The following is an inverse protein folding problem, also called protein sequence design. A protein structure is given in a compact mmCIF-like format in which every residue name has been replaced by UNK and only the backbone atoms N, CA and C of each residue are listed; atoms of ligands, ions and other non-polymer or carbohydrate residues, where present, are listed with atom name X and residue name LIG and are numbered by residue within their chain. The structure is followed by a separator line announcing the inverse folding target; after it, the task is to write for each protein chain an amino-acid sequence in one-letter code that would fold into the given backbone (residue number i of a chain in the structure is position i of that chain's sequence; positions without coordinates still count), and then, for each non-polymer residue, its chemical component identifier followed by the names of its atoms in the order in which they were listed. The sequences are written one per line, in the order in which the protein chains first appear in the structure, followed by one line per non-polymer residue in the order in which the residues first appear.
data_IF_578178894437
#
_entry.id   IF_578178894437
#
_cell.length_a   1.000
_cell.length_b   1.000
_cell.length_c   1.000
_cell.angle_alpha   90.00
_cell.angle_beta   90.00
_cell.angle_gamma   90.00
#
_symmetry.space_group_name_H-M   'P 1'
#
loop_
_entity.id
_entity.type
_entity.pdbx_description
1 polymer ?
#
# COMPACT_ATOMS: atom_id res chain seq x y z
N UNK A 1 4.19 -5.99 -0.94
CA UNK A 1 4.03 -5.49 -1.69
C UNK A 1 5.56 -5.44 -2.29
N UNK A 2 5.26 -5.23 -3.70
CA UNK A 2 6.81 -5.39 -5.16
C UNK A 2 6.32 -4.16 -5.30
N UNK A 3 7.26 -3.69 -5.60
CA UNK A 3 7.32 -1.97 -6.38
C UNK A 3 6.84 -2.25 -8.22
N UNK A 4 7.20 -3.06 -8.44
CA UNK A 4 6.55 -3.20 -10.12
C UNK A 4 5.18 -3.62 -10.37
N UNK A 5 4.53 -2.89 -8.87
CA UNK A 5 3.05 -3.40 -8.82
C UNK A 5 2.45 -2.53 -9.16
N UNK A 6 1.20 -2.60 -9.91
CA UNK A 6 -0.03 -1.53 -10.25
C UNK A 6 -0.52 -1.30 -9.12
N UNK A 7 -1.03 0.34 -9.40
CA UNK A 7 -1.48 1.07 -8.66
C UNK A 7 -3.00 0.70 -7.90
N UNK A 8 -3.38 0.52 -6.70
CA UNK A 8 -4.45 -0.04 -6.11
C UNK A 8 -5.19 1.32 -5.67
N UNK A 9 -6.79 1.34 -5.74
CA UNK A 9 -7.23 2.22 -5.48
C UNK A 9 -8.39 2.32 -4.58
N UNK A 10 -8.38 1.22 -4.31
CA UNK A 10 -9.06 0.44 -2.65
C UNK A 10 -8.45 -0.01 -1.85
N UNK A 11 -9.01 0.55 -0.72
CA UNK A 11 -8.47 -0.12 0.55
C UNK A 11 -9.26 -1.71 1.24
N UNK A 12 -9.02 -2.73 0.76
CA UNK A 12 -9.40 -3.53 1.32
C UNK A 12 -9.59 -4.46 2.46
N UNK A 13 -10.21 -4.54 4.37
CA UNK A 13 -9.76 -5.19 4.99
C UNK A 13 -10.91 -6.04 5.83
N UNK A 14 -10.41 -7.13 6.24
CA UNK A 14 -11.02 -8.26 6.45
C UNK A 14 -11.11 -8.23 8.03
N UNK A 15 -12.44 -7.93 8.68
CA UNK A 15 -12.87 -7.75 9.99
C UNK A 15 -13.09 -8.72 10.99
N UNK A 16 -11.89 -8.89 12.17
CA UNK A 16 -12.52 -9.45 13.25
C UNK A 16 -13.35 -9.36 14.37
N UNK A 17 -14.07 -8.69 13.70
CA UNK A 17 -15.18 -8.24 14.77
C UNK A 17 -16.36 -7.94 13.91
N UNK A 18 -17.46 -8.59 13.52
CA UNK A 18 -18.77 -8.12 12.68
C UNK A 18 -19.68 -7.54 12.80
N UNK A 19 -19.06 -7.35 14.22
CA UNK A 19 -20.38 -5.85 14.99
C UNK A 19 -19.65 -4.62 14.73
N UNK A 20 -18.68 -4.26 14.09
CA UNK A 20 -18.08 -3.43 13.81
C UNK A 20 -18.45 -2.81 12.24
N UNK A 21 -19.70 -3.89 11.70
CA UNK A 21 -20.14 -3.72 10.66
C UNK A 21 -21.38 -2.73 11.12
N UNK A 22 -21.33 -1.50 11.40
CA UNK A 22 -22.32 -0.95 11.52
C UNK A 22 -22.25 0.87 11.59
N UNK A 23 -22.72 1.64 10.91
CA UNK A 23 -23.01 2.91 10.29
C UNK A 23 -22.62 3.61 11.66
N UNK A 24 -23.44 4.01 12.43
CA UNK A 24 -22.72 4.75 13.65
C UNK A 24 -21.02 4.76 13.77
N UNK A 25 -21.15 3.76 14.22
CA UNK A 25 -19.53 3.09 14.68
C UNK A 25 -18.50 3.67 13.81
N UNK A 26 -18.67 3.35 12.22
CA UNK A 26 -18.13 3.87 11.32
C UNK A 26 -17.78 5.29 10.81
N UNK A 27 -18.73 5.92 11.79
CA UNK A 27 -18.93 7.22 11.24
C UNK A 27 -18.17 7.93 12.29
N UNK A 28 -18.49 7.33 13.52
CA UNK A 28 -17.20 7.71 14.74
C UNK A 28 -15.88 7.46 14.73
N UNK A 29 -15.60 6.22 14.60
CA UNK A 29 -14.23 5.83 14.43
C UNK A 29 -13.80 6.59 13.50
N UNK A 30 -14.19 6.73 12.07
CA UNK A 30 -13.38 7.69 11.07
C UNK A 30 -13.53 8.96 11.09
N UNK A 31 -14.06 10.04 11.76
CA UNK A 31 -14.03 11.05 11.98
C UNK A 31 -13.16 11.19 13.22
N UNK A 32 -12.71 10.77 14.23
CA UNK A 32 -11.67 10.33 15.09
C UNK A 32 -10.12 10.56 14.07
N UNK A 33 -10.79 9.13 13.50
CA UNK A 33 -9.27 9.06 12.32
C UNK A 33 -9.30 10.19 11.40
N UNK A 34 -10.10 10.90 10.77
CA UNK A 34 -9.77 12.31 10.08
C UNK A 34 -9.17 13.24 10.96
N UNK A 35 -9.77 13.66 12.33
CA UNK A 35 -9.02 14.51 13.22
C UNK A 35 -7.24 14.14 13.58
N UNK A 36 -7.15 12.94 13.80
CA UNK A 36 -6.01 12.29 14.25
C UNK A 36 -5.27 12.96 12.86
N UNK A 37 -5.49 12.81 11.52
CA UNK A 37 -4.96 12.57 10.57
C UNK A 37 -4.62 13.85 9.78
N UNK A 38 -5.78 15.10 9.95
CA UNK A 38 -5.28 16.34 9.99
C UNK A 38 -4.33 17.21 11.34
N UNK A 39 -4.45 16.72 12.27
CA UNK A 39 -3.15 17.02 13.82
C UNK A 39 -1.82 16.33 12.70
N UNK A 40 -1.81 15.15 12.79
CA UNK A 40 -0.74 14.95 11.72
C UNK A 40 0.22 15.30 10.70
N UNK A 41 -0.66 15.79 10.01
CA UNK A 41 -0.40 15.54 8.29
C UNK A 41 -1.14 17.10 7.42
N UNK A 42 -1.70 17.86 8.47
CA UNK A 42 -2.64 18.77 7.72
C UNK A 42 -3.68 18.40 6.63
N UNK A 43 -3.85 16.76 6.16
CA UNK A 43 -4.64 16.39 5.37
C UNK A 43 -6.22 16.35 6.11
N UNK A 44 -7.18 17.10 5.10
CA UNK A 44 -8.29 17.11 5.92
C UNK A 44 -9.23 16.00 5.66
N UNK A 45 -10.23 15.16 6.23
CA UNK A 45 -10.89 14.27 5.99
C UNK A 45 -12.29 14.68 6.24
N UNK A 46 -12.76 15.22 5.99
CA UNK A 46 -14.12 15.90 6.09
C UNK A 46 -15.45 15.07 6.60
N UNK A 47 -16.33 15.23 7.68
CA UNK A 47 -17.60 14.08 8.07
C UNK A 47 -17.90 13.97 7.07
N UNK A 48 -18.82 14.95 6.23
CA UNK A 48 -19.71 15.14 4.93
C UNK A 48 -19.41 14.31 4.11
N UNK A 49 -18.00 14.51 3.85
CA UNK A 49 -17.48 13.54 3.01
C UNK A 49 -17.15 11.76 3.20
N UNK A 50 -17.50 11.35 4.65
CA UNK A 50 -17.54 9.97 4.94
C UNK A 50 -18.90 9.65 4.91
N UNK A 51 -18.87 8.15 3.32
CA UNK A 51 -19.74 7.77 3.23
C UNK A 51 -19.86 6.18 3.65
N UNK A 52 -20.66 5.04 4.30
CA UNK A 52 -20.60 3.28 4.56
C UNK A 52 -21.97 3.13 4.39
N UNK A 53 -21.83 2.56 3.00
CA UNK A 53 -22.82 1.86 2.43
C UNK A 53 -22.52 0.35 2.77
N UNK A 54 -23.57 0.09 3.67
CA UNK A 54 -23.66 -1.79 4.71
C UNK A 54 -24.92 -2.42 3.23
N UNK A 55 -24.33 -3.17 3.07
CA UNK A 55 -25.13 -4.26 2.34
C UNK A 55 -25.33 -5.74 2.91
N UNK A 56 -26.36 -6.50 2.46
CA UNK A 56 -25.90 -7.70 2.36
C UNK A 56 -25.54 -8.54 0.78
N UNK A 57 -24.34 -9.32 1.29
CA UNK A 57 -23.94 -9.95 -0.05
C UNK A 57 -24.14 -11.10 -0.42
N UNK A 58 -24.18 -11.73 -1.31
CA UNK A 58 -24.93 -12.62 -2.46
C UNK A 58 -24.91 -14.09 -1.22
N UNK A 59 -23.96 -14.23 0.09
CA UNK A 59 -24.47 -14.98 1.00
C UNK A 59 -25.33 -14.87 1.64
N UNK A 60 -25.50 -13.41 1.72
CA UNK A 60 -26.71 -13.28 3.01
C UNK A 60 -25.74 -12.71 4.22
N UNK A 61 -24.74 -12.32 4.44
CA UNK A 61 -23.67 -11.91 5.20
C UNK A 61 -23.20 -10.25 4.67
N UNK A 62 -23.41 -9.41 6.04
CA UNK A 62 -23.48 -8.35 5.89
C UNK A 62 -21.81 -7.76 5.49
N UNK A 63 -21.98 -6.70 4.36
CA UNK A 63 -20.64 -5.82 3.76
C UNK A 63 -20.57 -4.50 3.79
N UNK A 64 -19.38 -3.84 4.10
CA UNK A 64 -19.48 -2.34 3.87
C UNK A 64 -18.65 -2.11 2.81
N UNK A 65 -19.27 -0.71 2.05
CA UNK A 65 -18.47 -0.18 1.34
C UNK A 65 -18.40 1.56 1.63
N UNK A 66 -16.92 1.80 1.94
CA UNK A 66 -16.74 3.24 2.99
C UNK A 66 -15.78 4.05 1.55
N UNK A 67 -16.82 5.17 1.54
CA UNK A 67 -15.58 6.38 0.18
C UNK A 67 -15.42 7.28 1.65
N UNK A 68 -13.70 7.93 1.48
CA UNK A 68 -13.36 8.68 2.34
C UNK A 68 -12.84 9.87 1.09
N UNK A 69 -13.94 11.19 1.50
CA UNK A 69 -13.39 12.40 0.97
C UNK A 69 -11.93 12.91 1.52
N UNK A 70 -11.11 13.43 1.04
CA UNK A 70 -9.45 14.08 1.68
C UNK A 70 -9.39 15.27 0.69
N UNK A 71 -8.61 15.51 1.21
CA UNK A 71 -8.09 17.67 1.01
C UNK A 71 -6.81 17.67 1.29
N UNK A 72 -5.73 18.08 0.45
CA UNK A 72 -4.43 18.26 0.25
C UNK A 72 -4.32 19.81 1.08
N UNK A 73 -3.25 19.84 1.83
CA UNK A 73 -3.07 20.99 2.34
C UNK A 73 -2.79 22.41 1.54
N UNK A 74 -2.75 22.41 -0.07
CA UNK A 74 -2.32 23.13 -0.93
C UNK A 74 -3.64 22.51 -1.73
N UNK A 75 -4.91 22.17 -1.87
CA UNK A 75 -5.74 21.66 -2.11
C UNK A 75 -6.48 22.95 -2.50
N UNK A 76 -6.91 23.43 -3.34
CA UNK A 76 -8.33 24.71 -3.92
C UNK A 76 -9.02 24.45 -3.12
N UNK A 77 -10.18 25.40 -2.61
CA UNK A 77 -11.18 25.11 -2.13
C UNK A 77 -12.59 25.19 -2.95
N UNK A 78 -12.73 23.57 -2.99
CA UNK A 78 -13.76 22.94 -3.52
C UNK A 78 -14.95 22.53 -2.91
N UNK A 79 -16.05 22.20 -3.16
CA UNK A 79 -17.12 21.13 -2.61
C UNK A 79 -16.63 19.76 -1.94
N UNK A 80 -17.26 19.24 -1.52
CA UNK A 80 -16.57 18.09 -0.63
C UNK A 80 -16.93 17.22 -1.80
N UNK A 81 -18.10 17.41 -2.69
CA UNK A 81 -18.42 15.93 -3.96
C UNK A 81 -17.23 16.43 -5.13
N UNK A 82 -16.54 17.27 -4.53
CA UNK A 82 -15.75 16.87 -5.68
C UNK A 82 -13.80 16.53 -5.69
N UNK A 83 -14.13 16.50 -3.95
CA UNK A 83 -12.74 15.56 -3.50
C UNK A 83 -12.47 14.46 -3.93
N UNK A 84 -11.37 14.22 -4.09
CA UNK A 84 -10.55 13.17 -4.35
C UNK A 84 -11.00 12.12 -3.13
N UNK A 85 -11.54 10.85 -3.43
CA UNK A 85 -11.70 9.86 -2.80
C UNK A 85 -10.83 8.29 -2.53
N UNK A 86 -10.88 8.10 -1.07
CA UNK A 86 -10.38 6.37 -1.31
C UNK A 86 -11.75 5.80 -1.11
N UNK A 87 -11.23 4.35 -1.54
CA UNK A 87 -12.62 3.83 -1.50
C UNK A 87 -12.27 2.68 -0.58
N UNK A 88 -13.11 2.31 0.81
CA UNK A 88 -12.98 1.00 1.63
C UNK A 88 -13.43 0.08 1.32
N UNK A 89 -12.79 -1.76 1.32
CA UNK A 89 -13.79 -2.23 1.25
C UNK A 89 -13.96 -3.01 2.54
N UNK A 90 -15.12 -2.99 3.54
CA UNK A 90 -15.03 -3.84 4.81
C UNK A 90 -15.76 -5.00 5.07
N UNK A 91 -14.96 -6.07 5.17
CA UNK A 91 -15.99 -7.65 5.47
C UNK A 91 -15.94 -8.61 6.66
N UNK A 92 -16.84 -9.01 7.20
CA UNK A 92 -16.38 -9.89 8.28
C UNK A 92 -16.68 -11.46 7.50
N UNK A 93 -16.77 -11.47 6.60
CA UNK A 93 -17.27 -13.34 5.84
C UNK A 93 -16.11 -13.58 4.47
N UNK A 94 -15.03 -13.97 5.32
CA UNK A 94 -14.06 -13.80 4.24
C UNK A 94 -13.00 -14.93 5.74
N UNK A 95 -12.66 -15.76 4.97
CA UNK A 95 -11.32 -17.36 5.70
C UNK A 95 -10.46 -16.83 5.83
N UNK A 96 -9.71 -16.26 7.14
CA UNK A 96 -8.33 -16.06 7.08
C UNK A 96 -7.57 -17.70 7.72
N UNK A 97 -7.07 -18.30 6.60
CA UNK A 97 -6.16 -19.36 6.43
C UNK A 97 -4.87 -19.38 7.60
N UNK A 98 -3.81 -18.26 7.36
CA UNK A 98 -2.40 -17.82 7.49
C UNK A 98 -2.89 -16.57 8.95
N UNK A 99 -2.12 -16.71 9.69
CA UNK A 99 -2.21 -16.10 10.70
C UNK A 99 -1.40 -14.59 9.84
N UNK A 100 -2.40 -13.45 10.31
CA UNK A 100 -1.43 -11.70 9.23
C UNK A 100 -0.36 -11.34 10.15
N UNK A 101 0.80 -10.70 8.96
CA UNK A 101 1.66 -10.45 9.57
C UNK A 101 1.99 -8.91 9.43
N UNK A 102 2.56 -8.63 10.48
CA UNK A 102 2.95 -6.93 10.82
C UNK A 102 4.55 -6.74 9.01
N UNK A 103 3.69 -5.68 8.32
CA UNK A 103 4.34 -5.49 7.29
C UNK A 103 4.73 -4.10 7.57
N UNK A 104 5.93 -3.47 7.27
CA UNK A 104 6.74 -2.43 6.97
C UNK A 104 6.10 -1.25 5.74
N UNK A 105 5.23 -0.03 6.00
CA UNK A 105 4.62 0.43 5.02
C UNK A 105 5.62 1.09 4.10
N UNK A 106 5.65 0.93 2.99
CA UNK A 106 7.30 1.32 2.10
C UNK A 106 7.17 2.75 2.23
N UNK A 107 7.98 3.98 2.56
CA UNK A 107 7.76 5.26 2.82
C UNK A 107 8.73 5.78 1.92
N UNK A 108 8.79 6.33 0.60
CA UNK A 108 9.74 6.70 -0.19
C UNK A 108 9.97 8.24 0.33
N UNK A 109 9.39 8.90 1.14
CA UNK A 109 9.45 10.16 0.95
C UNK A 109 10.79 10.59 2.30
N UNK A 110 11.02 12.19 1.84
CA UNK A 110 12.11 12.17 3.20
C UNK A 110 12.09 12.12 4.87
N UNK A 111 10.41 12.22 4.94
CA UNK A 111 10.31 11.75 6.30
C UNK A 111 10.30 10.69 7.03
N UNK A 112 10.70 9.84 5.86
CA UNK A 112 10.84 8.31 6.08
C UNK A 112 11.85 7.63 7.25
N UNK A 113 12.88 8.54 7.72
CA UNK A 113 13.77 8.84 8.97
C UNK A 113 12.71 9.51 10.58
N UNK A 114 11.66 10.26 10.09
CA UNK A 114 10.72 10.49 11.34
C UNK A 114 9.87 9.82 12.12
N UNK A 115 9.60 8.38 11.20
CA UNK A 115 8.64 7.37 11.73
C UNK A 115 8.46 6.01 10.97
N UNK A 116 8.29 5.21 11.36
CA UNK A 116 8.81 3.84 10.65
C UNK A 116 7.01 3.25 10.80
N UNK A 117 5.95 3.09 10.05
CA UNK A 117 4.96 2.48 9.55
C UNK A 117 4.64 1.14 9.56
N UNK A 118 3.62 0.50 10.23
CA UNK A 118 3.63 -1.02 10.60
C UNK A 118 2.38 -0.99 10.16
N UNK A 119 1.85 -1.96 9.29
CA UNK A 119 0.24 -2.34 8.79
C UNK A 119 0.15 -3.50 8.84
N UNK A 120 -1.10 -3.88 10.00
CA UNK A 120 -1.23 -5.77 9.57
C UNK A 120 -1.73 -6.36 8.19
N UNK A 121 -1.41 -7.04 7.50
CA UNK A 121 -1.52 -7.36 6.33
C UNK A 121 -1.34 -9.13 6.53
N UNK A 122 -2.14 -9.52 5.11
CA UNK A 122 -2.13 -10.93 4.88
C UNK A 122 -0.51 -11.35 4.63
N UNK A 123 -0.15 -12.67 4.73
CA UNK A 123 0.73 -12.67 4.54
C UNK A 123 1.17 -13.08 2.93
N UNK A 124 2.05 -12.96 2.53
CA UNK A 124 1.77 -13.02 1.13
C UNK A 124 1.05 -14.67 0.17
N UNK A 125 1.28 -15.84 1.00
CA UNK A 125 0.21 -17.07 0.33
C UNK A 125 -0.81 -16.79 0.71
N UNK A 126 -1.68 -16.00 1.62
CA UNK A 126 -3.01 -15.93 1.82
C UNK A 126 -3.25 -14.52 1.15
N UNK A 127 -2.96 -13.80 1.00
CA UNK A 127 -2.99 -12.93 -0.66
C UNK A 127 -3.47 -13.35 -1.95
N UNK A 128 -2.02 -14.39 -2.03
CA UNK A 128 -2.13 -15.04 -2.92
C UNK A 128 -3.19 -16.04 -3.56
N UNK A 129 -3.72 -16.57 -2.15
CA UNK A 129 -4.52 -17.40 -2.18
C UNK A 129 -5.51 -17.28 -2.73
N UNK A 130 -6.25 -15.67 -2.06
CA UNK A 130 -7.46 -14.97 -1.74
C UNK A 130 -7.42 -14.26 -3.54
N UNK A 131 -6.41 -14.08 -4.16
CA UNK A 131 -6.65 -13.62 -6.05
C UNK A 131 -6.24 -14.54 -6.94
N UNK A 132 -5.86 -15.60 -6.70
CA UNK A 132 -6.01 -17.18 -7.17
C UNK A 132 -7.69 -17.58 -7.49
N UNK A 133 -8.06 -17.30 -5.89
CA UNK A 133 -9.52 -17.49 -5.74
C UNK A 133 -10.84 -16.63 -6.53
N UNK A 134 -10.04 -15.69 -5.95
CA UNK A 134 -11.12 -14.17 -6.92
C UNK A 134 -10.95 -14.12 -8.52
N UNK A 135 -10.12 -14.50 -8.77
CA UNK A 135 -9.88 -14.70 -10.41
C UNK A 135 -10.57 -15.94 -11.05
N UNK A 136 -10.68 -17.02 -10.39
CA UNK A 136 -11.85 -18.14 -10.57
C UNK A 136 -12.93 -17.86 -10.97
N UNK A 137 -13.43 -17.08 -9.36
CA UNK A 137 -15.35 -16.39 -9.49
C UNK A 137 -15.35 -15.16 -10.51
N UNK A 138 -14.22 -14.36 -10.87
CA UNK A 138 -15.01 -13.27 -11.55
C UNK A 138 -14.13 -13.04 -13.08
N UNK A 139 -13.11 -14.05 -12.78
CA UNK A 139 -12.43 -13.23 -14.04
C UNK A 139 -11.56 -12.27 -14.65
N UNK A 140 -11.54 -11.52 -13.91
CA UNK A 140 -11.26 -10.01 -13.59
C UNK A 140 -9.56 -9.73 -14.21
N UNK A 141 -9.84 -8.75 -15.31
CA UNK A 141 -8.03 -8.39 -15.64
C UNK A 141 -7.31 -7.87 -14.52
N UNK A 142 -7.45 -7.33 -13.10
CA UNK A 142 -7.01 -6.81 -12.13
C UNK A 142 -6.45 -8.46 -11.38
N UNK A 143 -7.18 -9.32 -11.12
CA UNK A 143 -6.78 -10.30 -10.31
C UNK A 143 -6.00 -11.49 -11.49
N UNK A 144 -6.16 -11.07 -13.34
CA UNK A 144 -5.44 -12.29 -13.47
C UNK A 144 -3.27 -11.57 -13.22
N UNK A 145 -4.21 -9.91 -13.17
CA UNK A 145 -2.47 -9.25 -13.70
C UNK A 145 -1.40 -9.55 -12.18
N UNK A 146 -2.79 -10.01 -11.25
CA UNK A 146 -2.38 -9.72 -9.70
C UNK A 146 -1.46 -10.95 -9.84
N UNK A 147 -2.45 -12.21 -9.78
CA UNK A 147 -1.55 -14.03 -10.01
C UNK A 147 -0.28 -14.29 -10.56
N UNK A 148 -0.44 -14.01 -12.10
CA UNK A 148 0.65 -13.55 -12.64
C UNK A 148 2.15 -13.01 -12.36
N UNK A 149 2.02 -11.85 -11.69
CA UNK A 149 2.81 -11.00 -11.15
C UNK A 149 3.43 -11.77 -9.53
N UNK A 150 2.28 -12.13 -8.91
CA UNK A 150 3.11 -12.74 -7.80
C UNK A 150 3.44 -14.41 -7.89
N UNK A 151 3.21 -14.69 -8.80
CA UNK A 151 3.29 -16.40 -9.41
C UNK A 151 5.30 -15.73 -10.06
N UNK A 152 5.31 -15.04 -10.62
CA UNK A 152 6.58 -14.20 -11.69
C UNK A 152 7.91 -14.16 -10.57
N UNK A 153 7.20 -13.92 -9.03
CA UNK A 153 8.29 -13.22 -8.04
C UNK A 153 8.56 -14.28 -7.74
N UNK A 154 9.69 -15.11 -8.16
CA UNK A 154 10.22 -16.57 -7.87
C UNK A 154 10.97 -16.33 -6.41
N UNK A 155 11.67 -15.23 -5.77
CA UNK A 155 12.30 -14.86 -4.50
C UNK A 155 11.45 -15.46 -3.51
N UNK A 156 9.95 -15.15 -3.73
CA UNK A 156 8.81 -14.71 -2.60
C UNK A 156 8.19 -15.64 -2.63
N UNK A 157 7.79 -16.37 -3.82
CA UNK A 157 6.89 -18.01 -4.31
C UNK A 157 7.14 -18.42 -3.14
N UNK A 158 5.99 -19.16 -3.17
CA UNK A 158 5.67 -19.91 -1.61
C UNK A 158 5.84 -21.37 -2.43
N UNK A 159 6.20 -22.57 -1.36
CA UNK A 159 6.08 -23.78 -2.45
C UNK A 159 4.56 -23.81 -2.69
N UNK A 160 4.50 -24.64 -3.54
CA UNK A 160 3.16 -24.99 -3.74
C UNK A 160 2.29 -25.57 -3.42
N UNK A 161 2.54 -26.85 -2.72
CA UNK A 161 1.49 -27.44 -1.40
C UNK A 161 0.89 -26.57 -0.85
N UNK A 162 1.63 -25.20 -0.35
CA UNK A 162 1.32 -24.37 0.79
C UNK A 162 0.15 -23.67 -0.25
N UNK A 163 0.34 -22.81 -0.49
CA UNK A 163 -0.59 -22.16 -1.56
C UNK A 163 -1.49 -22.93 -1.49
N UNK A 164 -1.43 -24.20 -2.34
CA UNK A 164 -2.63 -25.19 -2.83
C UNK A 164 -3.57 -25.23 -1.57
N UNK A 165 -3.45 -25.33 -0.54
CA UNK A 165 -3.69 -25.70 0.93
C UNK A 165 -4.44 -24.19 1.55
N UNK A 166 -4.11 -23.25 1.54
CA UNK A 166 -4.99 -21.90 1.66
C UNK A 166 -5.77 -21.87 0.74
N UNK A 167 -5.45 -21.95 -0.52
CA UNK A 167 -6.51 -21.75 -1.41
C UNK A 167 -7.52 -22.63 -1.98
N UNK A 168 -7.20 -24.08 -1.14
CA UNK A 168 -8.15 -25.31 -1.00
C UNK A 168 -9.44 -24.58 0.16
N UNK A 169 -8.78 -24.22 1.51
CA UNK A 169 -9.15 -23.65 2.38
C UNK A 169 -10.25 -22.49 2.12
N UNK A 170 -9.96 -21.43 1.12
CA UNK A 170 -10.86 -20.44 0.74
C UNK A 170 -12.00 -20.76 -0.15
N UNK A 171 -11.60 -21.39 -1.09
CA UNK A 171 -12.78 -22.54 -2.38
C UNK A 171 -13.69 -22.94 -1.37
N UNK A 172 -13.58 -23.55 -0.46
CA UNK A 172 -14.06 -24.78 0.44
C UNK A 172 -15.24 -23.66 1.26
N UNK A 173 -14.81 -22.37 1.92
CA UNK A 173 -15.53 -21.32 2.66
C UNK A 173 -16.02 -20.57 1.77
N UNK A 174 -16.09 -20.32 0.60
CA UNK A 174 -16.80 -20.16 -0.59
C UNK A 174 -17.67 -21.09 -1.94
N UNK A 175 -17.65 -21.86 -1.16
CA UNK A 175 -18.57 -22.88 -1.83
C UNK A 175 -18.57 -23.27 -2.97
N UNK A 176 -17.10 -22.81 -3.66
CA UNK A 176 -16.47 -23.33 -4.87
C UNK A 176 -15.42 -24.47 -4.66
N UNK A 177 -14.95 -24.86 -6.11
CA UNK A 177 -14.10 -25.72 -6.49
C UNK A 177 -13.02 -24.89 -6.81
N UNK A 178 -11.56 -26.09 -6.19
CA UNK A 178 -10.13 -25.80 -6.82
C UNK A 178 -9.93 -25.03 -8.20
N UNK A 179 -10.25 -24.01 -8.33
CA UNK A 179 -10.05 -23.61 -10.10
C UNK A 179 -9.43 -24.40 -11.02
N UNK A 180 -8.97 -24.72 -12.30
CA UNK A 180 -8.12 -25.07 -13.28
C UNK A 180 -8.15 -23.77 -14.38
N UNK A 181 -6.93 -24.21 -15.23
CA UNK A 181 -7.24 -23.31 -16.41
C UNK A 181 -8.54 -23.42 -16.92
N UNK A 182 -9.15 -24.70 -17.50
CA UNK A 182 -10.25 -24.76 -18.04
C UNK A 182 -11.59 -23.88 -17.66
N UNK A 183 -11.66 -23.79 -16.34
CA UNK A 183 -12.63 -23.11 -15.72
C UNK A 183 -12.67 -21.30 -15.79
N UNK A 184 -11.12 -21.28 -16.38
CA UNK A 184 -10.61 -20.15 -16.55
C UNK A 184 -11.31 -19.16 -18.39
N UNK A 185 -10.87 -20.74 -18.85
CA UNK A 185 -10.48 -20.72 -20.57
C UNK A 185 -12.07 -19.81 -21.03
N UNK A 186 -12.99 -20.53 -20.22
CA UNK A 186 -14.39 -19.73 -20.81
C UNK A 186 -14.90 -18.49 -21.02
N UNK A 187 -14.40 -17.60 -20.18
CA UNK A 187 -14.57 -16.28 -19.80
C UNK A 187 -13.17 -15.28 -20.24
N UNK A 188 -12.33 -16.18 -20.93
CA UNK A 188 -11.32 -15.38 -21.65
C UNK A 188 -11.72 -14.04 -21.97
N UNK A 189 -12.53 -14.39 -23.43
CA UNK A 189 -12.93 -12.96 -24.20
C UNK A 189 -13.40 -11.88 -23.58
N UNK A 190 -14.08 -11.85 -22.35
CA UNK A 190 -14.50 -11.01 -21.44
C UNK A 190 -13.25 -10.16 -20.71
N UNK A 191 -12.25 -11.39 -20.46
CA UNK A 191 -10.91 -10.64 -19.62
C UNK A 191 -10.20 -9.88 -20.70
N UNK A 192 -10.55 -10.27 -21.40
CA UNK A 192 -9.59 -9.46 -23.00
C UNK A 192 -10.25 -8.19 -23.20
N UNK A 193 -11.27 -7.98 -23.47
CA UNK A 193 -12.13 -7.20 -23.82
C UNK A 193 -12.09 -6.07 -22.21
N UNK A 194 -12.02 -6.29 -21.30
CA UNK A 194 -11.99 -5.53 -19.69
C UNK A 194 -10.52 -5.32 -19.84
N UNK A 195 -9.41 -5.78 -20.27
CA UNK A 195 -8.07 -5.71 -20.10
C UNK A 195 -7.54 -4.39 -19.98
N UNK A 196 -7.73 -3.30 -20.86
CA UNK A 196 -7.39 -2.10 -21.37
C UNK A 196 -8.12 -0.70 -20.39
N UNK A 197 -9.35 -1.13 -20.33
CA UNK A 197 -10.39 -0.17 -19.37
C UNK A 197 -9.93 -0.12 -17.81
N UNK A 198 -9.55 -1.42 -17.84
CA UNK A 198 -9.54 -1.94 -15.96
C UNK A 198 -8.00 -1.48 -15.57
N UNK A 199 -7.18 -1.47 -16.15
CA UNK A 199 -5.88 -1.73 -15.94
C UNK A 199 -5.15 -0.20 -16.47
N UNK A 200 -5.12 0.14 -17.74
CA UNK A 200 -4.37 1.41 -18.42
C UNK A 200 -4.05 2.64 -17.45
N UNK A 201 -5.12 3.19 -16.17
CA UNK A 201 -4.89 3.83 -15.57
C UNK A 201 -3.99 3.60 -14.80
N UNK A 202 -3.96 2.18 -14.37
CA UNK A 202 -3.21 1.96 -12.96
C UNK A 202 -1.72 1.56 -13.18
N UNK A 203 -1.52 1.50 -14.38
CA UNK A 203 0.00 1.01 -15.07
C UNK A 203 0.55 2.21 -16.02
N UNK A 204 2.10 2.42 -15.76
CA UNK A 204 2.86 3.08 -16.31
C UNK A 204 3.11 2.98 -17.99
N UNK A 205 2.60 1.44 -18.46
CA UNK A 205 2.40 1.05 -19.54
C UNK A 205 1.63 -0.40 -19.46
N UNK A 206 0.84 -0.28 -20.65
CA UNK A 206 -0.12 -1.37 -20.77
C UNK A 206 0.47 -2.38 -21.47
N UNK A 207 0.55 -4.19 -20.31
CA UNK A 207 1.02 -5.27 -20.82
C UNK A 207 -0.28 -5.66 -21.54
N UNK A 208 0.35 -6.43 -23.11
CA UNK A 208 -0.31 -7.29 -23.86
C UNK A 208 -1.10 -8.24 -22.72
N UNK A 209 -2.19 -8.34 -22.93
CA UNK A 209 -3.07 -9.61 -22.35
C UNK A 209 -2.63 -11.07 -22.73
N UNK A 210 -2.14 -11.31 -24.10
CA UNK A 210 -1.57 -12.52 -24.15
C UNK A 210 -0.17 -13.20 -23.05
N UNK A 211 0.78 -11.73 -22.86
CA UNK A 211 1.79 -11.90 -22.28
C UNK A 211 1.61 -12.97 -20.57
N UNK A 212 0.17 -12.38 -20.29
CA UNK A 212 -0.47 -12.83 -19.08
C UNK A 212 -1.16 -13.98 -18.98
N UNK A 213 -2.14 -13.97 -20.02
CA UNK A 213 -2.59 -14.93 -20.20
C UNK A 213 -2.30 -16.83 -20.12
N UNK A 214 -0.76 -16.38 -21.32
CA UNK A 214 -0.25 -17.37 -21.55
C UNK A 214 1.10 -18.41 -20.13
N UNK A 215 1.00 -17.44 -19.55
CA UNK A 215 1.48 -17.61 -17.87
C UNK A 215 0.41 -19.05 -17.32
N UNK A 216 -0.61 -18.50 -17.88
CA UNK A 216 -1.26 -19.37 -16.51
C UNK A 216 -1.28 -21.20 -16.37
N UNK A 217 -1.07 -21.41 -18.08
CA UNK A 217 -0.65 -23.24 -18.17
C UNK A 217 0.35 -23.59 -17.01
N UNK A 218 1.74 -22.92 -17.02
CA UNK A 218 2.92 -23.08 -16.24
C UNK A 218 2.05 -22.75 -14.61
N UNK A 219 1.74 -21.92 -14.24
CA UNK A 219 1.22 -21.43 -13.19
C UNK A 219 0.30 -22.39 -12.22
N UNK A 220 -0.50 -23.07 -13.60
CA UNK A 220 -1.48 -24.51 -12.91
C UNK A 220 -0.83 -25.84 -12.79
N UNK A 221 0.01 -25.69 -13.93
CA UNK A 221 1.02 -27.01 -13.47
C UNK A 221 1.90 -27.07 -12.51
N UNK A 222 2.17 -25.84 -12.00
CA UNK A 222 3.23 -25.90 -10.80
C UNK A 222 2.60 -25.80 -9.40
N UNK A 223 1.35 -25.35 -9.52
CA UNK A 223 0.02 -25.35 -8.08
C UNK A 223 -0.13 -26.85 -8.21
N UNK A 224 -0.08 -27.45 -9.46
CA UNK A 224 -0.93 -29.10 -9.39
C UNK A 224 0.61 -30.20 -8.50
N UNK A 225 1.53 -29.36 -8.39
CA UNK A 225 2.92 -30.44 -7.39
C UNK A 225 4.16 -30.56 -9.01
N UNK A 226 3.91 -29.98 -10.14
CA UNK A 226 4.77 -30.34 -11.29
C UNK A 226 5.92 -29.21 -10.72
N UNK A 227 6.85 -29.62 -11.20
CA UNK A 227 8.66 -28.63 -10.71
C UNK A 227 7.77 -27.04 -11.35
N UNK A 228 8.38 -26.38 -10.73
CA UNK A 228 8.49 -24.77 -11.15
C UNK A 228 9.10 -24.83 -12.44
N UNK A 229 8.71 -23.69 -13.42
CA UNK A 229 9.65 -23.39 -14.24
C UNK A 229 11.30 -23.03 -14.38
N UNK A 230 12.01 -23.98 -15.20
CA UNK A 230 13.43 -23.65 -14.51
C UNK A 230 13.80 -22.43 -14.83
N UNK A 231 14.41 -21.69 -13.40
CA UNK A 231 15.05 -20.21 -13.36
C UNK A 231 16.24 -19.80 -14.24
N UNK A 232 15.65 -18.93 -14.54
CA UNK A 232 16.68 -18.56 -15.56
C UNK A 232 18.23 -18.20 -14.95
N UNK A 233 19.31 -18.21 -15.68
CA UNK A 233 20.64 -17.73 -14.71
C UNK A 233 20.56 -16.37 -14.43
N UNK A 234 20.94 -16.10 -13.74
CA UNK A 234 21.54 -14.61 -13.21
C UNK A 234 22.76 -14.20 -14.17
N UNK A 235 22.58 -12.78 -15.14
CA UNK A 235 23.79 -12.26 -15.59
C UNK A 235 24.69 -12.27 -15.02
N UNK A 236 26.04 -13.06 -15.58
CA UNK A 236 27.14 -13.03 -14.95
C UNK A 236 27.66 -12.04 -14.41
N UNK A 237 28.18 -11.67 -13.36
CA UNK A 237 28.61 -10.68 -12.38
C UNK A 237 29.99 -10.29 -12.97
N UNK A 238 30.19 -8.96 -13.15
CA UNK A 238 31.69 -8.54 -13.12
C UNK A 238 32.44 -9.17 -11.61
N UNK A 239 33.73 -8.92 -11.92
CA UNK A 239 34.56 -9.11 -10.64
C UNK A 239 34.27 -7.57 -9.85
N UNK A 240 34.03 -7.77 -8.49
CA UNK A 240 33.62 -6.72 -7.53
C UNK A 240 32.09 -6.12 -7.83
N UNK A 241 31.37 -6.53 -8.68
CA UNK A 241 29.68 -6.35 -8.67
C UNK A 241 28.76 -6.82 -7.87
N UNK A 242 27.99 -6.55 -6.81
CA UNK A 242 26.85 -6.84 -6.07
C UNK A 242 25.44 -6.44 -6.53
N UNK A 243 24.52 -7.61 -6.84
CA UNK A 243 23.11 -7.09 -7.07
C UNK A 243 22.65 -6.37 -5.71
N UNK A 244 21.63 -5.50 -6.62
CA UNK A 244 20.70 -4.44 -5.64
C UNK A 244 19.53 -5.24 -5.44
N UNK A 245 18.99 -5.72 -4.80
CA UNK A 245 17.48 -6.18 -4.38
C UNK A 245 17.24 -5.13 -3.27
N UNK A 246 17.78 -4.11 -3.08
CA UNK A 246 17.08 -3.03 -2.21
C UNK A 246 16.91 -2.24 -2.47
N UNK A 247 15.13 -1.47 -2.62
CA UNK A 247 13.80 -0.86 -2.94
C UNK A 247 15.03 0.31 -3.17
N UNK A 248 15.04 0.91 -2.19
CA UNK A 248 15.47 2.30 -1.82
C UNK A 248 17.45 2.16 -2.40
N UNK A 249 18.00 2.90 -3.33
CA UNK A 249 18.97 2.48 -3.32
C UNK A 249 20.37 3.19 -2.22
N UNK A 250 19.65 3.85 -1.52
CA UNK A 250 20.57 4.76 -0.10
C UNK A 250 21.52 5.71 -1.03
N UNK A 251 20.97 6.29 -2.48
CA UNK A 251 22.08 6.79 -3.09
C UNK A 251 21.53 8.64 -3.23
N UNK A 252 22.24 9.58 -2.71
CA UNK A 252 22.03 10.21 -3.72
C UNK A 252 22.15 10.97 -4.73
N UNK A 253 20.99 10.02 -5.85
CA UNK A 253 20.69 10.28 -7.15
C UNK A 253 19.54 11.50 -6.78
N UNK A 254 19.44 12.36 -7.94
CA UNK A 254 18.68 13.33 -8.49
C UNK A 254 17.11 13.02 -8.37
N UNK A 255 16.76 13.12 -8.26
CA UNK A 255 14.59 12.72 -8.37
C UNK A 255 13.88 12.41 -9.19
N UNK A 256 14.53 12.27 -10.02
CA UNK A 256 14.60 12.89 -11.33
C UNK A 256 15.31 10.92 -12.24
N UNK A 257 16.49 10.82 -11.31
CA UNK A 257 16.88 9.13 -11.86
C UNK A 257 15.68 8.22 -11.29
N UNK A 258 15.13 8.53 -10.03
CA UNK A 258 14.13 7.58 -9.78
C UNK A 258 13.80 7.01 -10.43
N UNK A 259 12.49 8.11 -10.86
CA UNK A 259 11.53 8.02 -11.53
C UNK A 259 11.85 6.77 -12.80
N UNK A 260 13.06 7.37 -13.57
CA UNK A 260 13.51 6.71 -14.37
C UNK A 260 13.49 4.66 -13.89
N UNK A 261 14.52 5.07 -13.22
CA UNK A 261 14.55 3.53 -12.03
C UNK A 261 12.90 2.94 -11.96
N UNK A 262 11.99 3.33 -11.34
CA UNK A 262 10.50 3.38 -11.12
C UNK A 262 10.50 2.48 -12.46
N UNK A 263 10.47 3.17 -13.87
CA UNK A 263 10.00 2.96 -15.04
C UNK A 263 10.55 1.47 -15.89
N UNK A 264 11.53 1.37 -15.40
CA UNK A 264 12.80 0.17 -15.87
C UNK A 264 12.60 -0.87 -15.28
N UNK A 265 11.91 -0.79 -13.57
CA UNK A 265 11.60 -2.11 -12.89
C UNK A 265 10.41 -2.17 -12.94
N UNK A 266 9.28 -1.20 -13.45
CA UNK A 266 7.95 -2.20 -14.07
C UNK A 266 8.10 -2.98 -15.22
N UNK A 267 8.81 -1.81 -16.36
CA UNK A 267 9.18 -2.80 -17.39
C UNK A 267 9.90 -4.09 -16.86
N UNK A 268 10.84 -4.38 -16.30
CA UNK A 268 11.23 -5.23 -15.94
C UNK A 268 10.17 -6.49 -15.29
N UNK A 269 10.19 -6.32 -14.03
CA UNK A 269 8.40 -6.66 -13.73
C UNK A 269 7.17 -7.27 -14.41
N UNK A 270 7.40 -6.68 -15.59
CA UNK A 270 6.31 -7.23 -16.83
C UNK A 270 6.78 -7.77 -17.97
N UNK A 271 8.11 -7.33 -17.82
CA UNK A 271 8.58 -8.34 -19.15
C UNK A 271 8.66 -7.27 -20.41
N UNK A 272 8.59 -6.36 -20.01
CA UNK A 272 8.26 -4.65 -21.71
C UNK A 272 9.69 -4.58 -21.56
N UNK A 273 10.39 -4.21 -23.10
CA UNK A 273 11.13 -3.05 -23.37
C UNK A 273 10.90 -1.85 -22.72
N UNK A 274 11.84 -1.55 -22.75
CA UNK A 274 12.65 0.23 -22.47
C UNK A 274 13.04 0.86 -23.16
N UNK A 275 12.80 1.91 -23.92
CA UNK A 275 13.33 3.24 -24.62
C UNK A 275 14.15 3.67 -23.52
N UNK A 276 15.09 3.81 -23.71
CA UNK A 276 16.28 4.09 -22.60
C UNK A 276 16.87 5.27 -23.40
N UNK A 277 16.94 6.29 -23.01
CA UNK A 277 17.64 8.13 -23.37
C UNK A 277 18.68 8.36 -22.60
N UNK A 278 19.88 7.64 -23.12
CA UNK A 278 21.36 8.30 -22.52
C UNK A 278 22.50 8.26 -23.16
N UNK A 279 23.45 9.12 -22.69
CA UNK A 279 23.97 10.17 -23.54
C UNK A 279 23.73 10.74 -24.94
N UNK A 280 22.69 11.56 -24.95
CA UNK A 280 22.21 11.61 -26.48
C UNK A 280 21.57 10.68 -27.02
N UNK A 281 21.61 9.85 -27.09
CA UNK A 281 20.69 8.58 -27.49
C UNK A 281 19.63 7.93 -27.35
N UNK A 282 19.08 7.54 -28.02
CA UNK A 282 17.99 6.21 -27.35
C UNK A 282 18.04 5.02 -28.01
N UNK A 283 17.37 3.93 -27.15
CA UNK A 283 18.14 2.59 -27.57
C UNK A 283 16.95 1.86 -26.65
N UNK A 284 16.35 0.80 -27.89
CA UNK A 284 15.42 -0.31 -26.86
C UNK A 284 16.05 -1.14 -26.19
N UNK A 285 15.75 -1.78 -25.19
CA UNK A 285 16.39 -2.73 -24.12
C UNK A 285 15.50 -3.27 -23.14
N UNK A 286 16.14 -4.83 -22.64
CA UNK A 286 15.35 -5.92 -22.46
C UNK A 286 16.31 -5.40 -21.36
N UNK A 287 15.50 -4.65 -20.15
CA UNK A 287 15.93 -4.52 -18.54
C UNK A 287 16.50 -5.66 -17.61
N UNK A 288 17.47 -6.41 -17.03
CA UNK A 288 17.70 -7.48 -16.56
C UNK A 288 17.84 -7.36 -14.54
N UNK A 289 18.92 -6.33 -14.45
CA UNK A 289 19.29 -5.85 -13.25
C UNK A 289 20.14 -4.73 -12.45
N UNK A 290 19.99 -4.01 -11.55
CA UNK A 290 20.38 -3.35 -11.03
C UNK A 290 22.11 -4.07 -10.14
N UNK A 291 22.98 -3.66 -10.22
CA UNK A 291 24.16 -3.61 -10.04
C UNK A 291 25.13 -2.68 -8.80
N UNK A 292 25.72 -2.88 -8.14
CA UNK A 292 26.65 -1.73 -7.28
C UNK A 292 28.37 -2.55 -7.83
N UNK A 293 28.45 -1.58 -8.69
CA UNK A 293 30.08 -1.68 -8.80
C UNK A 293 31.15 -1.94 -7.63
N UNK A 294 32.27 -2.16 -7.35
CA UNK A 294 33.41 -1.73 -6.58
C UNK A 294 33.66 -0.27 -6.63
N UNK A 295 33.62 0.66 -7.48
CA UNK A 295 33.41 2.04 -7.25
C UNK A 295 32.59 2.78 -6.70
N UNK A 296 31.52 2.30 -6.04
CA UNK A 296 30.06 2.57 -5.85
C UNK A 296 29.32 2.71 -7.18
N UNK A 297 29.44 2.68 -8.39
CA UNK A 297 28.31 3.38 -9.07
C UNK A 297 27.71 2.43 -8.97
N UNK A 298 25.79 3.00 -9.57
CA UNK A 298 25.30 1.66 -9.98
C UNK A 298 24.86 1.71 -11.37
N UNK A 299 24.55 0.18 -11.71
CA UNK A 299 24.50 -0.05 -13.40
C UNK A 299 23.48 -0.73 -13.32
N UNK A 300 22.93 -0.77 -14.51
CA UNK A 300 21.70 -1.60 -15.06
C UNK A 300 22.14 -2.26 -16.21
N UNK A 301 22.66 -3.63 -15.78
CA UNK A 301 22.60 -4.65 -16.87
C UNK A 301 21.27 -4.71 -17.70
N UNK A 302 21.35 -4.75 -19.04
CA UNK A 302 20.20 -4.67 -19.76
C UNK A 302 20.52 -5.03 -21.59
N UNK A 303 19.73 -6.07 -22.35
CA UNK A 303 20.10 -6.33 -23.41
C UNK A 303 20.12 -5.61 -24.48
N UNK A 304 20.56 -4.68 -25.01
CA UNK A 304 20.46 -3.57 -26.28
C UNK A 304 19.95 -4.33 -27.46
N UNK A 305 18.47 -4.22 -27.84
CA UNK A 305 18.31 -5.04 -28.90
C UNK A 305 18.31 -4.52 -30.31
N UNK A 306 18.97 -2.90 -30.11
CA UNK A 306 19.24 -2.39 -31.54
C UNK A 306 21.25 -2.83 -31.94
N UNK A 307 21.49 -3.51 -31.17
CA UNK A 307 22.93 -3.59 -30.96
C UNK A 307 22.78 -5.09 -31.13
N UNK A 308 22.33 -6.13 -30.59
CA UNK A 308 22.12 -7.06 -30.14
C UNK A 308 23.04 -7.39 -29.26
N UNK A 309 23.31 -6.95 -28.28
CA UNK A 309 24.60 -7.81 -27.18
C UNK A 309 23.81 -7.09 -25.96
N UNK A 310 24.97 -7.51 -24.50
CA UNK A 310 24.42 -7.31 -23.54
C UNK A 310 25.29 -6.08 -23.27
N UNK A 311 24.59 -4.92 -22.59
CA UNK A 311 25.54 -3.91 -22.13
C UNK A 311 24.96 -3.17 -20.74
N UNK A 312 25.62 -3.09 -19.91
CA UNK A 312 25.75 -1.93 -18.92
C UNK A 312 25.50 -0.79 -18.89
N UNK A 313 24.37 0.18 -17.96
CA UNK A 313 24.31 1.67 -18.26
C UNK A 313 24.63 2.25 -16.88
N UNK A 314 25.43 3.52 -16.27
CA UNK A 314 25.44 4.07 -14.94
C UNK A 314 23.87 4.78 -15.17
N UNK A 315 23.30 4.27 -14.35
CA UNK A 315 21.95 4.77 -13.66
C UNK A 315 21.86 6.22 -13.42
N UNK A 316 23.10 7.32 -13.09
CA UNK A 316 23.34 8.47 -13.08
C UNK A 316 23.18 9.23 -13.92
N UNK A 317 23.25 8.43 -15.64
CA UNK A 317 23.42 8.86 -16.15
C UNK A 317 22.33 9.17 -17.56
N UNK A 318 21.20 8.38 -16.91
CA UNK A 318 20.13 8.26 -17.60
C UNK A 318 19.54 9.49 -17.50
N UNK A 319 18.83 9.84 -18.69
CA UNK A 319 18.38 11.26 -18.99
C UNK A 319 17.04 10.88 -19.21
N UNK A 320 16.57 9.67 -19.04
CA UNK A 320 15.13 9.28 -19.89
C UNK A 320 14.71 7.70 -19.99
N UNK A 321 13.24 7.43 -19.84
CA UNK A 321 12.86 6.13 -19.36
C UNK A 321 11.73 6.30 -19.97
N UNK A 322 10.80 5.15 -20.96
CA UNK A 322 10.19 4.61 -21.30
C UNK A 322 9.37 3.26 -21.32
N UNK A 323 9.08 3.12 -20.45
CA UNK A 323 8.08 1.68 -21.12
C UNK A 323 7.23 1.29 -22.67
N UNK A 324 7.39 0.25 -23.03
CA UNK A 324 7.09 0.34 -23.96
C UNK A 324 5.81 -0.98 -24.18
N UNK A 325 5.15 -1.39 -24.74
CA UNK A 325 3.92 -2.03 -25.40
C UNK A 325 4.78 -3.46 -25.67
N UNK A 326 5.87 -3.22 -26.19
CA UNK A 326 6.60 -4.55 -27.06
C UNK A 326 7.23 -5.56 -25.77
N UNK A 327 6.91 -6.89 -25.24
CA UNK A 327 6.89 -7.53 -24.53
C UNK A 327 8.37 -8.53 -25.15
N UNK A 328 9.17 -8.81 -24.10
CA UNK A 328 10.32 -9.80 -24.51
C UNK A 328 10.03 -11.32 -23.25
N UNK A 329 10.70 -12.20 -24.18
CA UNK A 329 10.65 -13.24 -23.63
C UNK A 329 12.31 -13.34 -22.77
N UNK A 330 12.48 -13.19 -21.71
CA UNK A 330 13.49 -12.96 -20.74
C UNK A 330 15.13 -13.81 -20.81
N UNK A 331 15.92 -13.81 -22.02
CA UNK A 331 17.07 -13.99 -21.83
C UNK A 331 18.10 -14.93 -20.23
N UNK A 332 17.89 -13.59 -19.18
CA UNK A 332 18.22 -14.06 -18.65
C UNK A 332 17.47 -13.90 -16.96
N UNK A 333 17.57 -14.29 -15.57
CA UNK A 333 16.90 -13.63 -14.75
C UNK A 333 16.20 -12.84 -14.15
N UNK A 334 15.19 -11.73 -14.01
CA UNK A 334 15.26 -10.17 -13.90
C UNK A 334 15.00 -10.11 -12.92
N UNK A 335 16.08 -9.69 -11.84
CA UNK A 335 16.69 -9.09 -10.65
C UNK A 335 16.20 -7.70 -10.94
N UNK A 336 14.88 -7.49 -10.59
CA UNK A 336 14.38 -6.06 -10.82
C UNK A 336 13.61 -5.81 -10.19
N UNK A 337 12.89 -6.91 -9.87
CA UNK A 337 12.16 -7.15 -8.45
C UNK A 337 12.47 -7.09 -7.27
N UNK A 338 12.63 -5.81 -6.47
CA UNK A 338 13.16 -6.09 -5.47
C UNK A 338 12.52 -7.10 -4.31
N UNK A 339 13.31 -7.80 -3.23
CA UNK A 339 13.46 -8.21 -2.62
C UNK A 339 13.41 -7.57 -1.14
N UNK A 340 12.40 -7.81 -0.45
CA UNK A 340 13.07 -7.44 1.54
C UNK A 340 12.62 -8.94 2.23
N UNK A 341 13.62 -9.10 3.03
CA UNK A 341 13.49 -10.34 4.00
C UNK A 341 12.09 -10.62 4.53
N UNK A 342 11.30 -11.77 4.05
CA UNK A 342 9.78 -11.85 4.73
C UNK A 342 10.49 -13.22 5.69
N UNK A 343 10.99 -12.90 6.59
CA UNK A 343 11.19 -13.74 7.78
C UNK A 343 9.69 -14.05 7.86
N UNK A 344 9.58 -15.41 7.39
CA UNK A 344 8.75 -16.48 8.22
C UNK A 344 8.70 -17.13 9.43
N UNK A 345 8.11 -16.21 10.47
CA UNK A 345 8.59 -17.29 11.71
C UNK A 345 7.86 -18.44 11.65
N UNK A 346 8.74 -19.43 12.44
CA UNK A 346 8.11 -21.47 12.65
C UNK A 346 7.13 -21.09 12.77
N UNK A 347 5.96 -21.92 12.30
CA UNK A 347 4.51 -22.01 12.67
C UNK A 347 4.57 -22.75 14.05
N UNK A 348 4.11 -21.64 14.56
CA UNK A 348 3.52 -22.15 16.61
C UNK A 348 1.96 -22.86 15.71
N UNK A 349 2.46 -24.06 16.50
CA UNK A 349 0.86 -25.06 16.58
C UNK A 349 -0.04 -24.17 17.24
N UNK A 350 -1.04 -23.06 17.47
CA UNK A 350 -2.17 -22.64 18.07
C UNK A 350 -3.45 -23.95 18.35
N UNK A 351 -3.39 -24.13 19.40
CA UNK A 351 -4.40 -25.13 19.42
C UNK A 351 -5.87 -23.85 20.06
N UNK A 352 -6.68 -24.24 19.76
CA UNK A 352 -8.29 -23.60 19.65
C UNK A 352 -8.84 -22.78 21.00
N UNK A 353 -9.18 -21.51 20.49
CA UNK A 353 -10.12 -20.57 21.61
C UNK A 353 -10.51 -21.23 22.88
N UNK A 354 -9.80 -20.44 23.68
CA UNK A 354 -10.26 -20.36 25.10
C UNK A 354 -10.22 -18.92 25.63
N UNK A 355 -11.48 -18.37 26.31
CA UNK A 355 -12.03 -17.17 26.46
C UNK A 355 -10.60 -16.48 27.49
N UNK A 356 -10.49 -15.01 27.12
CA UNK A 356 -9.83 -14.12 28.46
C UNK A 356 -11.12 -13.72 29.26
N UNK A 357 -10.72 -14.22 30.52
CA UNK A 357 -11.03 -13.41 31.36
C UNK A 357 -10.40 -12.54 32.11
N UNK A 358 -10.46 -10.79 32.27
CA UNK A 358 -9.79 -10.19 32.60
C UNK A 358 -9.08 -9.99 34.26
N UNK A 359 -7.95 -10.67 34.26
CA UNK A 359 -7.34 -10.43 35.64
C UNK A 359 -6.62 -9.37 36.00
N UNK A 360 -6.84 -8.25 36.79
CA UNK A 360 -6.04 -7.40 37.54
C UNK A 360 -4.76 -7.76 37.76
N UNK A 361 -3.78 -6.94 37.70
CA UNK A 361 -2.67 -6.72 38.58
C UNK A 361 -2.73 -5.86 39.72
N UNK A 362 -2.55 -6.23 41.15
CA UNK A 362 -2.10 -4.89 42.38
C UNK A 362 -1.02 -4.47 41.71
N UNK A 363 -1.02 -2.86 42.30
CA UNK A 363 -0.33 -1.89 42.41
C UNK A 363 0.85 -2.18 43.65
N UNK A 364 2.04 -2.15 43.02
CA UNK A 364 2.98 -1.76 43.97
C UNK A 364 3.81 -0.81 44.03
N UNK A 365 3.72 0.37 44.85
CA UNK A 365 4.06 1.76 45.05
C UNK A 365 5.73 1.71 44.76
N UNK A 366 6.07 2.90 44.13
CA UNK A 366 7.47 3.09 44.43
C UNK A 366 7.39 4.78 45.29
N UNK A 367 8.06 5.02 45.51
CA UNK A 367 8.42 6.39 46.80
C UNK A 367 8.78 7.66 46.05
N UNK A 368 7.63 8.74 46.21
CA UNK A 368 7.98 9.91 45.74
C UNK A 368 9.14 10.61 45.83
N UNK A 369 9.73 11.26 44.54
CA UNK A 369 10.83 12.23 44.62
C UNK A 369 10.25 13.44 43.82
N UNK A 370 10.70 14.26 45.02
CA UNK A 370 9.98 16.40 44.59
C UNK A 370 10.02 16.72 43.04
N UNK A 371 9.28 17.08 42.56
CA UNK A 371 9.26 17.61 41.14
C UNK A 371 9.42 19.22 41.83
N UNK A 372 10.85 19.44 41.02
CA UNK A 372 10.98 21.00 41.00
C UNK A 372 10.23 21.36 39.48
N UNK A 373 9.44 22.78 39.90
CA UNK A 373 8.29 23.31 38.98
C UNK A 373 9.07 23.34 37.28
N UNK A 374 8.44 22.96 36.65
CA UNK A 374 8.70 23.64 34.83
C UNK A 374 7.95 24.77 34.89
N UNK A 375 8.65 25.59 34.36
CA UNK A 375 8.30 27.25 33.66
C UNK A 375 7.51 26.88 32.60
N UNK A 376 6.38 27.41 32.14
CA UNK A 376 5.68 27.06 31.21
C UNK A 376 6.38 28.07 30.19
N UNK A 377 7.20 27.76 29.46
CA UNK A 377 7.26 27.93 28.02
C UNK A 377 5.86 27.86 27.08
N UNK A 378 5.23 28.61 26.53
CA UNK A 378 4.27 28.44 25.64
C UNK A 378 3.26 29.92 25.05
N UNK A 379 2.94 29.77 24.17
CA UNK A 379 2.41 31.33 23.80
C UNK A 379 0.96 31.57 24.42
N UNK A 380 0.90 32.28 25.06
CA UNK A 380 -0.20 33.33 25.90
C UNK A 380 -1.70 33.36 24.73
N UNK A 381 -2.45 32.81 24.28
CA UNK A 381 -3.86 33.40 23.65
C UNK A 381 -4.87 34.31 24.20
N UNK A 382 -4.65 35.45 23.98
CA UNK A 382 -6.08 36.71 24.21
C UNK A 382 -7.13 36.56 23.82
N UNK A 383 -8.46 35.46 24.25
CA UNK A 383 -9.21 35.90 23.73
C UNK A 383 -10.15 37.07 24.29
N UNK A 384 -11.23 37.63 23.10
CA UNK A 384 -12.16 38.80 23.83
C UNK A 384 -13.71 38.20 23.33
N UNK A 385 -14.56 38.68 24.42
CA UNK A 385 -15.87 38.43 24.47
C UNK A 385 -16.42 39.62 23.16
N UNK A 386 -16.81 38.99 22.17
CA UNK A 386 -17.90 39.98 21.16
C UNK A 386 -18.92 40.66 22.21
N UNK A 387 -19.43 40.23 23.11
CA UNK A 387 -20.43 40.79 23.47
C UNK A 387 -20.43 41.54 24.75
N UNK A 388 -18.86 41.40 25.70
CA UNK A 388 -18.59 42.55 26.59
C UNK A 388 -17.50 43.54 26.59
N UNK A 389 -16.40 42.32 25.49
CA UNK A 389 -15.47 43.11 25.27
C UNK A 389 -14.28 42.22 26.55
N UNK A 390 -14.39 41.56 27.58
CA UNK A 390 -14.04 40.97 28.75
C UNK A 390 -13.10 40.58 27.90
N UNK A 391 -11.51 40.29 28.08
CA UNK A 391 -10.40 39.22 27.53
C UNK A 391 -10.20 38.40 28.64
N UNK A 392 -9.50 37.31 27.83
CA UNK A 392 -9.55 36.14 28.87
C UNK A 392 -7.88 35.55 27.77
N UNK A 393 -7.19 35.01 29.18
CA UNK A 393 -5.93 34.78 28.47
C UNK A 393 -6.07 33.22 28.88
N UNK A 394 -5.38 32.19 27.69
CA UNK A 394 -4.94 30.69 28.00
C UNK A 394 -4.10 30.84 27.23
N UNK A 395 -3.17 29.21 27.57
CA UNK A 395 -2.06 28.65 27.10
C UNK A 395 -2.29 27.94 25.86
N UNK A 396 -3.74 27.40 25.95
CA UNK A 396 -3.82 26.41 24.83
C UNK A 396 -5.31 27.48 23.67
N UNK A 397 -5.58 27.08 22.78
CA UNK A 397 -6.23 27.53 21.50
C UNK A 397 -7.69 27.41 21.96
N UNK A 398 -8.15 27.21 23.27
CA UNK A 398 -9.75 27.18 23.39
C UNK A 398 -10.26 28.55 23.48
N UNK A 399 -11.23 28.87 21.94
CA UNK A 399 -12.25 29.92 22.22
C UNK A 399 -13.42 29.87 23.07
N UNK A 400 -13.66 28.72 23.68
CA UNK A 400 -14.63 28.63 24.89
C UNK A 400 -14.73 29.63 26.03
N UNK A 401 -15.49 30.29 25.58
CA UNK A 401 -15.73 31.35 27.39
C UNK A 401 -16.88 30.90 28.62
N UNK A 402 -16.14 30.66 29.54
CA UNK A 402 -17.42 29.70 30.71
C UNK A 402 -18.40 31.23 30.80
N UNK A 403 -19.52 31.34 31.96
CA UNK A 403 -20.26 31.89 31.99
C UNK A 403 -19.75 32.70 32.80
N UNK A 404 -19.59 34.53 32.33
CA UNK A 404 -19.03 35.48 33.38
C UNK A 404 -19.40 37.04 33.24
N UNK A 405 -18.90 37.43 34.02
CA UNK A 405 -19.41 38.96 34.06
C UNK A 405 -18.71 39.74 33.17
N UNK A 406 -19.86 40.76 32.83
CA UNK A 406 -19.07 41.92 31.70
C UNK A 406 -18.26 42.74 33.37
N UNK A 407 -17.34 43.56 32.59
CA UNK A 407 -16.89 44.87 33.39
C UNK A 407 -17.45 45.83 34.32
N UNK A 408 -19.11 45.76 33.76
CA UNK A 408 -19.98 46.46 34.61
C UNK A 408 -20.65 45.35 35.80
N UNK A 409 -20.24 44.40 35.79
CA UNK A 409 -20.52 43.78 36.73
C UNK A 409 -22.27 42.54 36.12
N UNK A 410 -22.46 42.97 35.32
CA UNK A 410 -23.80 41.97 34.62
C UNK A 410 -23.54 40.54 34.16
N UNK A 411 -23.93 39.68 34.48
CA UNK A 411 -23.94 38.15 33.65
C UNK A 411 -23.70 38.57 32.38
N UNK A 412 -22.87 38.46 31.62
CA UNK A 412 -22.72 37.93 29.93
C UNK A 412 -23.24 36.90 29.14
N UNK A 413 -23.67 37.10 28.39
CA UNK A 413 -24.42 35.71 27.71
C UNK A 413 -23.60 35.20 26.75
N UNK A 414 -22.52 35.99 26.47
CA UNK A 414 -21.14 35.41 25.55
C UNK A 414 -20.33 34.54 26.08
N UNK A 415 -20.43 32.73 25.12
CA UNK A 415 -20.08 31.42 25.36
C UNK A 415 -19.13 31.41 24.44
N UNK A 416 -18.38 32.41 23.54
CA UNK A 416 -17.60 32.03 22.56
C UNK A 416 -16.56 33.13 22.28
N UNK A 417 -15.05 33.67 22.24
CA UNK A 417 -14.48 34.41 22.30
C UNK A 417 -13.85 34.49 20.68
N UNK A 418 -12.99 34.98 20.46
CA UNK A 418 -12.38 35.11 19.41
C UNK A 418 -11.13 35.96 19.77
N UNK A 419 -9.50 35.63 18.81
CA UNK A 419 -8.35 36.13 19.47
C UNK A 419 -7.90 37.18 18.97
N UNK A 420 -7.70 38.12 19.93
CA UNK A 420 -7.13 39.18 20.00
C UNK A 420 -6.08 39.55 19.91
N UNK A 421 -5.43 38.58 20.53
CA UNK A 421 -3.73 39.13 20.66
C UNK A 421 -3.14 37.26 20.92
N UNK A 422 -1.52 37.05 20.69
CA UNK A 422 -0.98 36.34 21.27
C UNK A 422 0.27 36.39 21.60
N UNK A 423 0.82 36.42 22.64
CA UNK A 423 1.49 36.48 23.57
C UNK A 423 2.80 35.36 23.45
N UNK A 424 4.04 35.59 23.05
CA UNK A 424 5.01 35.20 22.94
C UNK A 424 6.15 34.63 24.25
#
# INVERSE_FOLDING_TARGET
YFETYRFSEDLDFTLADASHLEEAFLKRVFAEIGEWVYERSGLEMPTEGQSFDLFDNPRGNVSCQGKLSYKGPVSPNVDVIRLTRSKLELTADERIVLPPVRVPVFHAYSDAQEASFEVLAYSYEEAFGEKVRALAERTRPRDLYDVVNLFRNSEARPPAAALLDVLRQKCEFKGIAVPKLEDLAIHRDGLEGGWENMLAHQLPALPPVADFWDVLPDFFAWLAGAEAPIALPAYALAAGESVIHGRTLGLDIPNAAQTHLEIIRFAGGNRLCVMLDYQGSTRRIEPYSLRRTSDGNIVLHAFNLDKNEHRSYRVDRITGARATSQSFVPRYAVELTPSGPVSVPPAQRASPFGGMAISRPHSVRPRAVRAMGRASSGPTYVYECPVCRKKFRRQTRDSSLRPHQSPAGYPCSGRTGYVVETQY
#
